data_IF_943970938241
#
_entry.id   IF_943970938241
#
_cell.length_a   1.000
_cell.length_b   1.000
_cell.length_c   1.000
_cell.angle_alpha   90.00
_cell.angle_beta   90.00
_cell.angle_gamma   90.00
#
_symmetry.space_group_name_H-M   'P 1'
#
loop_
_entity.id
_entity.type
_entity.pdbx_description
1 polymer ?
#
# COMPACT_ATOMS: atom_id res chain seq x y z
N UNK A 1 11.97 -25.82 -6.21
CA UNK A 1 10.14 -25.54 -6.09
C UNK A 1 9.42 -25.05 -5.21
N UNK A 2 10.45 -24.01 -3.72
CA UNK A 2 9.65 -24.41 -2.38
C UNK A 2 9.80 -23.33 -1.96
N UNK A 3 10.17 -22.12 -2.08
CA UNK A 3 10.24 -21.01 -1.30
C UNK A 3 9.61 -19.82 -1.35
N UNK A 4 9.17 -19.95 -3.28
CA UNK A 4 7.60 -19.21 -3.20
C UNK A 4 6.87 -19.14 -2.43
N UNK A 5 6.58 -20.46 -2.26
CA UNK A 5 5.62 -21.09 -1.41
C UNK A 5 5.40 -20.69 -0.21
N UNK A 6 6.05 -20.32 0.57
CA UNK A 6 6.20 -19.83 2.46
C UNK A 6 5.64 -18.77 2.23
N UNK A 7 6.39 -17.86 1.68
CA UNK A 7 5.97 -16.14 1.12
C UNK A 7 4.33 -16.18 0.67
N UNK A 8 4.00 -16.83 -0.61
CA UNK A 8 2.93 -18.08 -0.59
C UNK A 8 1.64 -17.60 1.06
N UNK A 9 2.09 -18.81 1.90
CA UNK A 9 0.94 -18.99 2.67
C UNK A 9 1.07 -18.09 3.52
N UNK A 10 2.02 -16.96 3.85
CA UNK A 10 2.13 -15.87 4.59
C UNK A 10 1.43 -14.97 4.60
N UNK A 11 1.24 -14.61 2.89
CA UNK A 11 0.19 -13.35 2.87
C UNK A 11 -1.08 -13.83 2.61
N UNK A 12 -1.47 -14.94 2.31
CA UNK A 12 -2.43 -15.89 2.03
C UNK A 12 -3.61 -15.89 3.36
N UNK A 13 -2.71 -16.02 4.49
CA UNK A 13 -2.68 -16.22 5.83
C UNK A 13 -3.48 -15.27 6.27
N UNK A 14 -2.76 -13.61 6.21
CA UNK A 14 -3.15 -12.43 6.49
C UNK A 14 -4.24 -12.13 5.96
N UNK A 15 -4.69 -12.31 4.57
CA UNK A 15 -5.67 -11.86 3.64
C UNK A 15 -6.73 -12.57 4.27
N UNK A 16 -6.84 -13.99 4.39
CA UNK A 16 -7.71 -14.69 4.63
C UNK A 16 -8.28 -14.44 6.14
N UNK A 17 -7.32 -14.42 6.82
CA UNK A 17 -7.23 -13.91 8.17
C UNK A 17 -8.69 -12.49 8.47
N UNK A 18 -8.24 -11.43 7.72
CA UNK A 18 -8.68 -10.47 7.04
C UNK A 18 -10.25 -10.64 6.73
N UNK A 19 -10.45 -11.47 5.50
CA UNK A 19 -11.83 -11.36 5.29
C UNK A 19 -12.22 -12.48 5.62
N UNK A 20 -12.01 -13.44 6.46
CA UNK A 20 -12.97 -14.17 7.37
C UNK A 20 -13.92 -13.27 8.43
N UNK A 21 -13.08 -12.26 8.65
CA UNK A 21 -13.46 -11.36 9.96
C UNK A 21 -14.52 -10.19 9.24
N UNK A 22 -14.27 -10.02 7.72
CA UNK A 22 -15.42 -8.98 7.34
C UNK A 22 -16.53 -9.17 7.46
N UNK A 23 -17.43 -8.20 7.42
CA UNK A 23 -18.88 -7.93 7.67
C UNK A 23 -19.66 -8.05 6.16
N UNK A 24 -18.53 -7.81 4.99
CA UNK A 24 -19.55 -7.49 3.86
C UNK A 24 -18.23 -8.31 2.92
N UNK A 25 -17.23 -8.92 2.89
CA UNK A 25 -16.21 -8.81 2.15
C UNK A 25 -15.73 -10.88 2.16
N UNK A 26 -16.14 -11.38 2.84
CA UNK A 26 -15.94 -12.86 3.49
C UNK A 26 -15.31 -13.63 2.09
N UNK A 27 -16.21 -13.42 1.11
CA UNK A 27 -16.64 -14.43 0.11
C UNK A 27 -15.96 -13.35 -0.87
N UNK A 28 -15.00 -12.46 -1.22
CA UNK A 28 -14.40 -11.64 -2.25
C UNK A 28 -13.08 -12.55 -2.86
N UNK A 29 -13.02 -12.52 -3.89
CA UNK A 29 -11.87 -12.97 -5.03
C UNK A 29 -11.26 -12.11 -4.49
N UNK A 30 -9.97 -13.23 -4.14
CA UNK A 30 -8.48 -12.94 -4.20
C UNK A 30 -7.68 -12.59 -5.39
N UNK A 31 -7.09 -12.02 -5.72
CA UNK A 31 -6.52 -11.72 -7.05
C UNK A 31 -5.10 -11.70 -6.37
N UNK A 32 -3.95 -13.09 -6.97
CA UNK A 32 -2.67 -13.11 -6.63
C UNK A 32 -1.79 -12.07 -8.00
N UNK A 33 -1.05 -11.28 -7.26
CA UNK A 33 0.02 -10.48 -8.04
C UNK A 33 1.13 -10.64 -7.64
N UNK A 34 1.96 -12.03 -8.51
CA UNK A 34 3.62 -12.23 -8.65
C UNK A 34 4.57 -10.29 -8.25
N UNK A 35 3.83 -9.03 -8.38
CA UNK A 35 4.68 -7.54 -8.40
C UNK A 35 5.01 -7.51 -7.26
N UNK A 36 4.02 -8.46 -6.54
CA UNK A 36 3.50 -7.73 -4.80
C UNK A 36 4.83 -8.28 -3.67
N UNK A 37 5.59 -9.41 -4.48
CA UNK A 37 6.43 -10.23 -3.60
C UNK A 37 7.28 -8.93 -2.91
N UNK A 38 7.82 -9.71 -1.83
CA UNK A 38 9.06 -9.12 -1.17
C UNK A 38 10.43 -9.14 -2.21
N UNK A 39 11.29 -7.98 -1.82
CA UNK A 39 12.78 -7.56 -2.31
C UNK A 39 12.97 -9.21 -2.15
N UNK A 40 14.08 -9.38 -3.64
CA UNK A 40 15.01 -10.70 -3.04
C UNK A 40 15.90 -9.84 -2.63
N UNK A 41 16.24 -10.98 -1.67
CA UNK A 41 18.20 -10.75 -1.12
C UNK A 41 18.52 -12.09 -1.37
N UNK A 42 18.58 -12.63 -2.39
CA UNK A 42 19.47 -13.42 -3.25
C UNK A 42 20.23 -14.58 -2.49
N UNK A 43 21.11 -14.25 -2.39
CA UNK A 43 21.77 -15.50 -0.94
C UNK A 43 22.23 -14.99 0.26
N UNK A 44 21.56 -13.86 0.66
CA UNK A 44 21.45 -13.50 1.74
C UNK A 44 20.00 -13.75 2.25
N UNK A 45 19.00 -14.59 1.77
CA UNK A 45 17.78 -15.28 1.82
C UNK A 45 18.05 -16.15 2.71
N UNK A 46 16.88 -16.11 3.63
CA UNK A 46 17.39 -16.87 5.28
C UNK A 46 18.41 -16.91 5.89
N UNK A 47 19.23 -15.93 5.51
CA UNK A 47 20.19 -15.74 7.04
C UNK A 47 19.98 -14.41 7.83
N UNK A 48 20.09 -14.22 9.03
CA UNK A 48 20.04 -12.94 9.62
C UNK A 48 20.50 -11.86 8.78
N UNK A 49 19.82 -10.49 9.96
CA UNK A 49 19.92 -9.66 9.16
C UNK A 49 21.30 -9.00 9.89
N UNK A 50 21.81 -9.80 10.67
CA UNK A 50 23.26 -9.52 10.93
C UNK A 50 24.26 -9.54 9.72
N UNK A 51 23.92 -10.40 9.08
CA UNK A 51 24.65 -11.04 8.16
C UNK A 51 24.96 -9.60 6.90
N UNK A 52 22.69 -9.72 6.52
CA UNK A 52 23.18 -8.76 5.33
C UNK A 52 23.90 -7.33 5.69
N UNK A 53 24.01 -7.28 6.92
CA UNK A 53 24.72 -5.44 7.11
C UNK A 53 26.34 -5.80 7.32
N UNK A 54 26.75 -7.33 7.62
CA UNK A 54 28.09 -7.57 7.01
C UNK A 54 27.93 -7.51 5.99
N UNK A 55 28.17 -8.29 5.08
CA UNK A 55 27.75 -8.17 3.08
C UNK A 55 28.01 -6.61 2.78
N UNK A 56 27.02 -5.97 3.24
CA UNK A 56 27.36 -4.16 3.32
C UNK A 56 27.95 -3.78 3.66
N UNK A 57 28.66 -3.37 5.12
CA UNK A 57 29.88 -3.23 5.49
C UNK A 57 30.88 -3.51 4.49
N UNK A 58 31.28 -4.96 4.00
CA UNK A 58 32.21 -5.90 3.45
C UNK A 58 32.87 -4.98 1.99
N UNK A 59 31.41 -4.47 1.76
CA UNK A 59 31.69 -3.60 0.45
C UNK A 59 31.57 -1.72 0.55
N UNK A 60 31.63 -1.28 1.81
CA UNK A 60 31.14 0.38 1.90
C UNK A 60 29.91 0.59 1.88
N UNK A 61 29.35 -0.31 2.02
CA UNK A 61 27.58 0.29 1.56
C UNK A 61 27.12 0.01 2.65
N UNK A 62 25.54 0.77 3.40
CA UNK A 62 24.99 0.42 4.39
C UNK A 62 23.48 -0.43 3.38
N UNK A 63 22.63 -1.06 4.55
CA UNK A 63 21.54 -1.06 4.43
C UNK A 63 20.54 -0.01 4.54
N UNK A 64 19.68 0.15 3.62
CA UNK A 64 18.97 -1.31 2.59
C UNK A 64 19.53 -1.01 1.10
N UNK A 65 20.71 0.10 0.79
CA UNK A 65 21.13 0.28 -0.16
C UNK A 65 22.16 -0.72 -0.84
N UNK A 66 22.61 -1.69 -0.26
CA UNK A 66 23.22 -2.37 -0.43
C UNK A 66 22.41 -3.99 -1.23
N UNK A 67 22.96 -4.16 -2.29
CA UNK A 67 21.79 -5.55 -3.20
C UNK A 67 22.77 -6.89 -3.16
N UNK A 68 22.79 -7.79 -2.29
CA UNK A 68 22.91 -9.03 -2.29
C UNK A 68 23.22 -9.81 -3.72
N UNK A 69 24.41 -10.21 -4.09
CA UNK A 69 23.89 -11.37 -5.27
C UNK A 69 23.24 -12.25 -5.48
N UNK A 70 22.54 -11.72 -6.54
CA UNK A 70 20.98 -12.33 -7.41
C UNK A 70 19.65 -11.68 -6.43
N UNK A 71 19.96 -10.52 -5.74
CA UNK A 71 19.08 -9.80 -4.91
C UNK A 71 18.34 -8.75 -5.62
N UNK A 72 17.65 -8.03 -5.16
CA UNK A 72 16.69 -6.84 -6.47
C UNK A 72 17.38 -5.44 -5.80
N UNK A 73 17.91 -4.77 -6.80
CA UNK A 73 18.06 -3.01 -6.18
C UNK A 73 16.62 -2.70 -5.73
N UNK A 74 16.78 -1.36 -4.89
CA UNK A 74 15.68 -0.30 -4.57
C UNK A 74 15.11 -0.03 -5.86
N UNK A 75 15.36 0.09 -6.72
CA UNK A 75 14.96 0.72 -7.67
C UNK A 75 14.11 -0.54 -8.80
N UNK A 76 14.78 -1.40 -8.70
CA UNK A 76 14.02 -3.03 -9.23
C UNK A 76 12.52 -3.32 -8.37
N UNK A 77 12.43 -2.96 -7.22
CA UNK A 77 11.56 -3.03 -6.38
C UNK A 77 10.65 -1.63 -6.78
N UNK A 78 11.09 -0.90 -6.55
CA UNK A 78 10.02 0.53 -7.11
C UNK A 78 9.21 0.28 -8.30
N UNK A 79 10.40 -0.01 -9.32
CA UNK A 79 10.07 0.00 -10.96
C UNK A 79 8.76 -1.39 -10.93
N UNK A 80 8.77 -2.34 -10.09
CA UNK A 80 7.41 -3.42 -9.73
C UNK A 80 6.30 -2.54 -9.34
N UNK A 81 6.38 -2.04 -8.30
CA UNK A 81 5.58 -0.79 -7.74
C UNK A 81 4.48 -0.17 -8.04
N UNK A 82 5.65 0.60 -9.41
CA UNK A 82 5.32 1.49 -10.05
C UNK A 82 4.10 0.54 -11.06
N UNK A 83 4.20 -0.08 -11.57
CA UNK A 83 4.06 -1.46 -12.81
C UNK A 83 2.50 -2.10 -12.17
N UNK A 84 2.48 -2.21 -11.12
CA UNK A 84 1.47 -2.95 -10.07
C UNK A 84 0.23 -1.85 -10.16
N UNK A 85 1.17 -0.52 -9.73
CA UNK A 85 0.10 0.46 -9.63
C UNK A 85 -0.62 1.08 -10.81
N UNK A 86 0.06 1.38 -11.85
CA UNK A 86 -0.08 1.80 -12.91
C UNK A 86 -1.38 0.69 -13.98
N UNK A 87 -1.26 -0.41 -13.20
CA UNK A 87 -2.15 -1.41 -13.78
C UNK A 87 -3.04 -1.23 -12.80
N UNK A 88 -3.49 -1.23 -11.69
CA UNK A 88 -4.13 -1.00 -10.78
C UNK A 88 -5.27 0.12 -11.30
N UNK A 89 -4.52 1.90 -11.39
CA UNK A 89 -5.22 2.88 -11.81
C UNK A 89 -6.22 2.08 -13.29
N UNK A 90 -5.41 1.66 -14.38
CA UNK A 90 -6.22 1.29 -15.25
C UNK A 90 -7.37 0.16 -15.29
N UNK A 91 -6.75 -0.38 -14.51
CA UNK A 91 -8.02 -1.91 -13.73
C UNK A 91 -9.29 -0.62 -13.32
N UNK A 92 -9.14 0.15 -12.31
CA UNK A 92 -10.27 0.50 -11.91
C UNK A 92 -11.09 1.31 -12.70
N UNK A 93 -10.02 2.21 -13.82
CA UNK A 93 -11.02 3.03 -15.07
C UNK A 93 -11.36 2.13 -15.96
N UNK A 94 -11.17 1.11 -16.23
CA UNK A 94 -11.73 0.33 -17.33
C UNK A 94 -13.22 -0.41 -16.49
N UNK A 95 -12.78 -0.47 -14.86
CA UNK A 95 -14.27 -0.68 -14.48
C UNK A 95 -15.25 0.38 -13.99
N UNK A 96 -14.81 1.60 -13.50
CA UNK A 96 -15.65 2.59 -13.60
C UNK A 96 -16.12 2.77 -15.18
N UNK A 97 -15.44 3.18 -16.11
CA UNK A 97 -16.31 3.50 -17.53
C UNK A 97 -17.44 2.06 -18.08
N UNK A 98 -17.06 0.84 -17.56
CA UNK A 98 -18.21 -0.47 -18.32
C UNK A 98 -19.19 -0.20 -17.15
N UNK A 99 -19.71 0.63 -15.86
CA UNK A 99 -21.31 1.00 -15.34
C UNK A 99 -21.49 1.82 -16.00
N UNK A 100 -22.57 1.54 -16.85
CA UNK A 100 -23.86 1.97 -17.28
C UNK A 100 -24.31 3.10 -15.70
N UNK A 101 -24.46 4.03 -16.04
CA UNK A 101 -25.53 5.20 -14.86
C UNK A 101 -26.32 4.53 -14.27
N UNK A 102 -25.89 3.61 -12.93
CA UNK A 102 -26.99 3.11 -12.20
C UNK A 102 -27.87 4.54 -11.59
N UNK A 103 -29.45 4.43 -11.64
CA UNK A 103 -30.63 5.03 -11.44
C UNK A 103 -30.35 6.32 -10.14
N UNK A 104 -30.62 7.64 -10.14
CA UNK A 104 -30.65 8.21 -8.91
C UNK A 104 -30.57 7.28 -7.74
N UNK A 105 -29.39 7.69 -6.79
CA UNK A 105 -29.40 7.59 -5.46
C UNK A 105 -29.20 6.68 -4.83
N UNK A 106 -28.14 6.10 -4.83
CA UNK A 106 -27.37 6.19 -3.64
C UNK A 106 -26.06 6.17 -3.29
N UNK A 107 -25.87 7.10 -2.37
CA UNK A 107 -24.62 8.61 -2.10
C UNK A 107 -23.49 7.57 -2.27
N UNK A 108 -22.73 7.82 -3.12
CA UNK A 108 -20.76 7.50 -2.94
C UNK A 108 -20.78 7.77 -1.61
N UNK A 109 -21.15 8.04 -0.42
CA UNK A 109 -20.84 8.22 0.76
C UNK A 109 -20.21 7.19 1.58
N UNK A 110 -20.97 5.85 0.89
CA UNK A 110 -20.91 4.42 1.77
C UNK A 110 -19.39 3.72 2.13
N UNK A 111 -18.81 3.73 1.26
CA UNK A 111 -17.27 3.48 0.91
C UNK A 111 -16.39 4.28 2.17
N UNK A 112 -16.31 5.92 1.60
CA UNK A 112 -15.51 6.83 2.31
C UNK A 112 -16.40 7.12 3.92
N UNK A 113 -17.71 6.81 4.55
CA UNK A 113 -18.56 6.44 6.12
C UNK A 113 -17.54 5.41 6.35
N UNK A 114 -17.33 4.13 5.25
CA UNK A 114 -16.80 3.16 6.52
C UNK A 114 -15.12 3.05 6.78
N UNK A 115 -15.32 3.69 5.80
CA UNK A 115 -13.62 3.85 6.13
C UNK A 115 -12.75 5.00 7.16
N UNK A 116 -13.91 6.38 7.27
CA UNK A 116 -13.85 6.83 8.03
C UNK A 116 -14.05 6.98 9.65
N UNK A 117 -15.02 5.80 9.69
CA UNK A 117 -15.27 4.98 10.76
C UNK A 117 -13.77 4.36 11.86
N UNK A 118 -13.11 4.40 11.08
CA UNK A 118 -11.36 3.58 11.20
C UNK A 118 -10.17 4.46 11.13
N UNK A 119 -10.42 5.00 9.96
CA UNK A 119 -9.33 5.99 9.72
C UNK A 119 -9.59 7.35 9.94
N UNK A 120 -8.63 8.33 10.34
CA UNK A 120 -8.78 9.46 9.98
C UNK A 120 -8.57 10.09 8.93
N UNK A 121 -9.56 9.85 7.98
CA UNK A 121 -10.41 10.74 6.93
C UNK A 121 -10.89 11.70 7.80
N UNK A 122 -10.55 12.62 7.64
CA UNK A 122 -10.55 13.82 8.84
C UNK A 122 -12.04 14.56 8.42
N UNK A 123 -12.85 15.15 9.66
CA UNK A 123 -14.03 16.11 9.67
C UNK A 123 -13.73 17.16 10.64
N UNK A 124 -12.07 17.59 10.41
CA UNK A 124 -11.65 18.43 10.89
C UNK A 124 -11.75 19.51 10.02
N UNK A 125 -12.80 20.00 9.13
CA UNK A 125 -12.22 21.53 8.34
C UNK A 125 -12.68 22.56 9.48
N UNK A 126 -11.51 23.21 9.37
CA UNK A 126 -11.27 24.52 9.12
C UNK A 126 -12.28 25.23 8.29
N UNK A 127 -12.91 26.59 8.65
CA UNK A 127 -13.94 26.88 7.21
C UNK A 127 -13.44 27.10 6.41
N UNK A 128 -12.00 27.68 5.83
CA UNK A 128 -10.81 28.31 4.51
C UNK A 128 -9.92 27.27 4.07
N UNK A 129 -10.51 25.87 4.24
CA UNK A 129 -9.99 24.78 3.51
C UNK A 129 -10.15 24.07 3.21
N UNK A 130 -11.62 24.14 2.12
CA UNK A 130 -11.78 23.08 1.32
C UNK A 130 -10.70 23.17 0.21
N UNK A 131 -10.33 21.90 0.40
CA UNK A 131 -9.43 20.73 -0.74
C UNK A 131 -10.91 20.11 -0.48
N UNK A 132 -12.12 20.49 -1.38
CA UNK A 132 -13.01 19.68 -1.78
C UNK A 132 -12.63 18.28 -2.05
N UNK A 133 -12.22 17.65 -1.53
CA UNK A 133 -12.47 16.07 -2.56
C UNK A 133 -13.34 15.95 -3.28
N UNK A 134 -13.06 15.77 -4.94
CA UNK A 134 -14.11 16.44 -5.93
C UNK A 134 -15.36 15.90 -5.23
N UNK A 135 -16.83 16.42 -6.01
CA UNK A 135 -18.00 15.97 -5.56
C UNK A 135 -18.18 14.25 -6.29
N UNK A 136 -17.51 13.45 -6.46
CA UNK A 136 -17.23 12.04 -6.70
C UNK A 136 -17.05 11.15 -6.10
N UNK A 137 -18.06 10.67 -5.67
CA UNK A 137 -17.60 9.48 -4.38
C UNK A 137 -16.67 8.58 -4.96
N UNK A 138 -16.08 8.04 -3.64
CA UNK A 138 -15.07 6.72 -4.29
C UNK A 138 -15.53 6.13 -5.14
N UNK A 139 -14.86 5.63 -6.16
CA UNK A 139 -15.05 4.40 -7.05
C UNK A 139 -14.85 3.18 -6.81
N UNK A 140 -13.70 3.03 -6.17
CA UNK A 140 -13.29 1.46 -5.41
C UNK A 140 -12.55 1.81 -4.04
N UNK A 141 -12.75 0.83 -3.16
CA UNK A 141 -11.68 0.73 -1.70
C UNK A 141 -11.02 -0.43 -2.26
N UNK A 142 -9.47 -0.69 -2.66
CA UNK A 142 -8.39 -1.25 -2.58
C UNK A 142 -8.07 -1.93 -1.79
N UNK A 143 -7.98 -3.58 -0.80
CA UNK A 143 -6.95 -4.13 0.01
C UNK A 143 -5.85 -4.36 -0.51
N UNK A 144 -4.52 -3.75 -0.46
CA UNK A 144 -3.29 -4.90 -0.83
C UNK A 144 -2.93 -5.24 0.41
N UNK A 145 -2.24 -6.66 0.21
CA UNK A 145 -1.72 -7.05 1.04
C UNK A 145 0.07 -7.83 0.67
N UNK A 146 1.16 -7.11 1.36
CA UNK A 146 2.44 -6.81 0.53
C UNK A 146 3.05 -7.10 2.23
N UNK A 147 4.36 -6.80 1.58
CA UNK A 147 5.75 -6.62 2.37
C UNK A 147 6.57 -5.85 2.73
N UNK A 148 7.23 -5.82 3.51
CA UNK A 148 7.59 -4.20 4.29
C UNK A 148 8.68 -3.55 3.41
N UNK A 149 9.50 -4.18 2.61
CA UNK A 149 10.60 -3.63 1.85
C UNK A 149 9.99 -3.19 0.41
N UNK A 150 9.03 -4.03 -0.07
CA UNK A 150 8.55 -3.51 -1.12
C UNK A 150 7.12 -2.52 -0.73
N UNK A 151 6.84 -2.33 0.61
CA UNK A 151 5.61 -1.54 0.40
C UNK A 151 6.39 0.00 0.62
N UNK A 152 7.37 0.17 1.40
CA UNK A 152 8.23 1.15 1.64
C UNK A 152 8.78 1.66 0.51
N UNK A 153 9.50 0.94 -0.93
CA UNK A 153 9.68 1.70 -2.00
C UNK A 153 8.51 1.80 -2.36
N UNK A 154 7.14 1.24 -2.86
CA UNK A 154 6.16 1.91 -3.46
C UNK A 154 5.34 3.11 -2.73
N UNK A 155 5.76 3.34 -1.21
CA UNK A 155 5.30 4.31 -0.68
C UNK A 155 6.54 5.70 -0.93
N UNK A 156 7.62 5.45 -1.06
CA UNK A 156 8.55 6.32 -1.70
C UNK A 156 7.97 6.63 -2.80
N UNK A 157 8.01 5.80 -3.91
CA UNK A 157 7.03 6.07 -5.45
C UNK A 157 6.34 6.99 -5.31
N UNK A 158 5.00 6.73 -4.46
CA UNK A 158 4.24 7.84 -4.01
C UNK A 158 4.00 9.05 -3.41
N UNK A 159 5.08 9.26 -2.33
CA UNK A 159 5.35 10.90 -1.57
C UNK A 159 6.33 11.43 -2.10
N UNK A 160 7.43 11.13 -3.30
CA UNK A 160 8.49 11.34 -3.82
C UNK A 160 8.54 11.77 -5.09
N UNK A 161 7.92 10.63 -5.99
CA UNK A 161 7.92 10.56 -7.76
C UNK A 161 6.51 11.37 -7.71
N UNK A 162 5.67 11.06 -7.38
CA UNK A 162 4.57 11.62 -7.69
C UNK A 162 3.83 12.81 -6.74
N UNK A 163 5.25 13.21 -5.87
CA UNK A 163 4.97 14.29 -4.68
C UNK A 163 3.25 14.38 -3.98
N UNK A 164 2.66 12.50 -3.54
CA UNK A 164 1.84 12.97 -2.91
C UNK A 164 1.56 13.28 -1.67
N UNK A 165 0.60 14.24 -1.30
CA UNK A 165 0.38 14.53 0.14
C UNK A 165 0.95 14.04 1.01
N UNK A 166 1.06 14.23 2.56
CA UNK A 166 0.96 13.76 3.64
C UNK A 166 0.67 14.66 4.84
N UNK A 167 -0.37 13.66 5.50
CA UNK A 167 -0.87 14.59 6.89
C UNK A 167 0.30 15.10 8.05
N UNK A 168 -0.25 16.51 8.39
CA UNK A 168 0.98 17.12 9.21
C UNK A 168 1.18 16.32 10.72
N UNK A 169 0.44 15.58 11.04
CA UNK A 169 0.61 14.59 11.78
C UNK A 169 1.85 13.19 11.34
N UNK A 170 2.58 13.22 10.40
CA UNK A 170 3.43 12.39 9.46
C UNK A 170 4.46 13.13 9.09
N UNK A 171 5.70 12.70 9.62
CA UNK A 171 7.07 13.13 9.14
C UNK A 171 7.89 12.46 7.76
N UNK A 172 8.96 12.83 6.98
CA UNK A 172 9.24 12.35 5.84
C UNK A 172 10.00 10.99 6.48
N UNK A 173 10.22 11.22 7.97
CA UNK A 173 11.21 10.61 8.99
C UNK A 173 10.53 8.26 8.23
N UNK A 174 9.29 8.73 8.59
CA UNK A 174 8.40 7.83 8.35
C UNK A 174 8.01 6.88 7.17
N UNK A 175 8.70 7.30 6.35
CA UNK A 175 9.33 6.95 4.84
C UNK A 175 9.92 5.95 4.70
N UNK A 176 11.09 6.23 5.55
CA UNK A 176 12.03 5.18 5.54
C UNK A 176 12.25 3.93 6.34
N UNK A 177 10.85 3.89 7.14
CA UNK A 177 10.51 2.96 8.53
C UNK A 177 10.10 1.62 7.22
N UNK A 178 10.18 0.52 7.52
CA UNK A 178 9.82 -0.78 7.69
C UNK A 178 8.13 -0.98 8.09
N UNK A 179 7.64 -1.03 7.64
CA UNK A 179 6.29 -1.36 7.68
C UNK A 179 6.16 -2.73 8.80
N UNK A 180 5.24 -2.30 10.02
CA UNK A 180 5.31 -3.72 11.25
C UNK A 180 4.22 -4.57 10.10
N UNK A 181 4.42 -5.81 11.20
CA UNK A 181 3.91 -6.55 10.49
C UNK A 181 2.44 -6.33 10.57
N UNK A 182 1.45 -6.49 9.56
CA UNK A 182 -0.07 -6.05 9.90
C UNK A 182 -0.50 -4.58 10.09
N UNK A 183 0.77 -4.09 9.89
CA UNK A 183 0.90 -2.33 9.99
C UNK A 183 -0.04 -1.59 8.26
N UNK A 184 -0.67 -1.09 8.89
CA UNK A 184 -2.13 -0.63 7.92
C UNK A 184 -1.91 1.08 7.65
N UNK A 185 -1.69 1.16 6.22
CA UNK A 185 -1.27 2.41 5.90
C UNK A 185 -2.78 2.82 4.56
N UNK A 186 -3.03 3.70 4.82
CA UNK A 186 -4.34 4.06 3.24
C UNK A 186 -3.94 5.24 2.93
N UNK A 187 -4.38 5.55 1.53
CA UNK A 187 -4.04 6.15 0.58
C UNK A 187 -5.19 6.63 -0.05
N UNK A 188 -5.80 7.91 -0.49
CA UNK A 188 -6.55 8.15 -1.71
C UNK A 188 -6.19 8.57 -2.49
N UNK A 189 -6.36 8.04 -3.87
CA UNK A 189 -5.40 8.20 -5.26
C UNK A 189 -6.55 8.67 -6.59
N UNK A 190 -6.58 10.04 -6.39
CA UNK A 190 -7.34 10.84 -7.41
C UNK A 190 -6.48 11.05 -8.69
N UNK A 191 -7.31 10.61 -9.98
CA UNK A 191 -7.01 10.14 -11.06
C UNK A 191 -7.80 10.13 -12.35
N UNK A 192 -7.26 11.13 -13.37
CA UNK A 192 -8.40 10.67 -14.44
C UNK A 192 -7.85 9.94 -15.70
N UNK A 193 -8.27 9.65 -16.70
CA UNK A 193 -7.77 9.35 -17.76
C UNK A 193 -6.79 10.39 -18.35
N UNK A 194 -6.03 9.59 -18.45
CA UNK A 194 -4.54 10.10 -19.68
C UNK A 194 -3.75 11.45 -18.68
N UNK A 195 -4.21 11.62 -16.96
CA UNK A 195 -3.49 12.16 -16.01
C UNK A 195 -2.86 11.42 -14.80
N UNK A 196 -1.96 12.09 -14.57
CA UNK A 196 -0.98 11.54 -13.77
C UNK A 196 -1.81 11.75 -12.64
N UNK A 197 -1.50 10.76 -11.64
CA UNK A 197 -2.40 10.41 -10.27
C UNK A 197 -1.94 11.17 -9.23
N UNK A 198 -2.78 11.80 -8.70
CA UNK A 198 -2.27 12.34 -7.40
C UNK A 198 -2.78 11.62 -5.96
N UNK A 199 -1.69 11.36 -5.20
CA UNK A 199 -1.72 10.46 -3.88
C UNK A 199 -2.03 11.52 -2.69
N UNK A 200 -2.91 11.07 -2.19
CA UNK A 200 -2.77 11.52 -0.41
C UNK A 200 -3.24 10.68 0.36
N UNK A 201 -1.73 10.70 1.05
CA UNK A 201 -1.76 9.89 2.11
C UNK A 201 -2.40 10.22 3.64
N UNK A 202 -3.42 9.34 3.94
CA UNK A 202 -4.51 9.54 5.18
C UNK A 202 -3.63 9.06 6.17
N UNK A 203 -3.04 7.91 6.75
CA UNK A 203 -1.93 7.28 7.52
C UNK A 203 -1.03 6.10 7.08
N UNK A 204 0.00 6.34 7.85
CA UNK A 204 0.84 4.88 7.12
C UNK A 204 1.14 3.99 8.58
N UNK A 205 1.78 2.95 8.56
CA UNK A 205 1.97 1.95 9.45
C UNK A 205 0.85 2.15 11.06
N UNK A 206 -0.21 2.08 10.82
CA UNK A 206 -1.26 1.87 11.60
C UNK A 206 -1.21 0.84 12.53
N UNK A 207 -1.12 0.38 13.41
CA UNK A 207 -1.09 -0.43 14.57
C UNK A 207 -1.75 -0.68 15.34
N UNK A 208 -3.26 -0.09 15.72
CA UNK A 208 -4.04 0.73 16.93
C UNK A 208 -4.77 -1.01 17.46
N UNK A 209 -5.03 -1.91 16.43
CA UNK A 209 -5.39 -3.12 16.27
C UNK A 209 -4.51 -3.75 16.98
N UNK A 210 -3.39 -4.17 17.01
CA UNK A 210 -2.28 -4.71 17.74
C UNK A 210 -2.40 -4.42 19.47
N UNK A 211 -2.26 -2.91 20.02
CA UNK A 211 -1.88 -2.67 21.37
C UNK A 211 -3.25 -3.64 21.86
N UNK A 212 -4.18 -4.06 21.76
CA UNK A 212 -5.39 -4.66 22.52
C UNK A 212 -6.10 -3.44 23.41
N UNK A 213 -7.12 -3.70 22.31
CA UNK A 213 -8.05 -2.53 22.61
C UNK A 213 -8.66 -2.50 24.10
N UNK A 214 -8.32 -1.42 25.16
CA UNK A 214 -9.48 -1.33 26.43
C UNK A 214 -10.72 -1.90 26.24
#
# INVERSE_FOLDING_TARGET
>A
MEKQDLTKRKYFKTIHGILEKSKFCKDMTIAYDSRLRERRYGVAEGKPLSELRAMAKAEGKECPVFTPPGGETLDQVKMRGKDFFDFLCQLILKEAGQKEPLSPEVPGNCLESSLAEIFPLGNNCSPESHVAYGHAGLAASVLVVSHGAYMRSLFGYFLTDLKGSLPATLNRSELAAVSPNTGISLFIIDFEEGGEPEVHCVCMNLRDHLNGGN
#
